data_IF_747550482061
#
_entry.id   IF_747550482061
#
_cell.length_a   1.000
_cell.length_b   1.000
_cell.length_c   1.000
_cell.angle_alpha   90.00
_cell.angle_beta   90.00
_cell.angle_gamma   90.00
#
_symmetry.space_group_name_H-M   'P 1'
#
loop_
_entity.id
_entity.type
_entity.pdbx_description
1 polymer ?
#
# COMPACT_ATOMS: atom_id res chain seq x y z
N UNK A 1 -1.88 -25.36 3.78
CA UNK A 1 -3.18 -26.47 3.34
C UNK A 1 -4.29 -26.51 4.52
N UNK A 2 -4.90 -25.87 5.08
CA UNK A 2 -6.40 -26.44 5.71
C UNK A 2 -7.28 -25.79 4.85
N UNK A 3 -7.77 -26.52 4.16
CA UNK A 3 -8.98 -26.55 3.36
C UNK A 3 -10.12 -26.65 4.17
N UNK A 4 -10.74 -25.12 5.00
CA UNK A 4 -11.94 -25.78 5.44
C UNK A 4 -12.93 -25.97 4.86
N UNK A 5 -13.44 -27.79 5.49
CA UNK A 5 -14.62 -28.52 5.15
C UNK A 5 -15.55 -28.69 5.44
N UNK A 6 -17.17 -27.93 5.01
CA UNK A 6 -18.22 -27.54 5.88
C UNK A 6 -18.72 -26.22 5.39
N UNK A 7 -19.58 -25.86 6.59
CA UNK A 7 -20.48 -24.82 6.31
C UNK A 7 -20.28 -23.07 5.99
N UNK A 8 -18.96 -22.98 6.55
CA UNK A 8 -18.00 -21.66 7.18
C UNK A 8 -17.49 -21.62 5.25
N UNK A 9 -16.89 -22.94 4.97
CA UNK A 9 -16.66 -22.67 3.30
C UNK A 9 -17.49 -22.49 2.62
N UNK A 10 -18.74 -22.87 2.54
CA UNK A 10 -19.95 -23.04 2.10
C UNK A 10 -20.04 -21.29 1.66
N UNK A 11 -20.40 -21.04 2.68
CA UNK A 11 -20.71 -19.46 3.57
C UNK A 11 -19.50 -18.37 3.04
N UNK A 12 -18.23 -18.67 2.72
CA UNK A 12 -17.09 -18.21 2.11
C UNK A 12 -16.93 -18.04 0.95
N UNK A 13 -17.33 -19.00 0.31
CA UNK A 13 -17.64 -19.16 -1.16
C UNK A 13 -18.69 -18.42 -1.96
N UNK A 14 -20.16 -18.42 -0.99
CA UNK A 14 -21.09 -17.84 -1.58
C UNK A 14 -20.92 -16.21 -1.69
N UNK A 15 -20.15 -15.90 -0.41
CA UNK A 15 -19.88 -14.14 -0.29
C UNK A 15 -18.73 -14.05 -1.46
N UNK A 16 -17.81 -14.75 -1.74
CA UNK A 16 -16.70 -13.78 -2.74
C UNK A 16 -17.55 -14.54 -3.98
N UNK A 17 -18.85 -15.33 -4.29
CA UNK A 17 -19.37 -15.27 -5.04
C UNK A 17 -20.23 -13.83 -5.61
N UNK A 18 -20.74 -13.53 -4.62
CA UNK A 18 -21.50 -12.26 -4.43
C UNK A 18 -20.65 -10.87 -4.79
N UNK A 19 -19.58 -11.11 -4.19
CA UNK A 19 -18.32 -9.98 -4.58
C UNK A 19 -18.07 -9.86 -6.18
N UNK A 20 -18.07 -11.08 -6.15
CA UNK A 20 -17.18 -10.62 -7.89
C UNK A 20 -18.55 -10.80 -9.07
N UNK A 21 -19.71 -10.86 -8.23
CA UNK A 21 -20.86 -10.44 -8.74
C UNK A 21 -21.10 -9.14 -8.76
N UNK A 22 -20.65 -8.26 -7.91
CA UNK A 22 -20.58 -6.77 -7.90
C UNK A 22 -19.72 -6.30 -8.51
N UNK A 23 -18.43 -7.07 -8.58
CA UNK A 23 -17.12 -6.20 -9.43
C UNK A 23 -17.64 -6.50 -11.26
N UNK A 24 -17.72 -7.30 -11.22
CA UNK A 24 -18.63 -7.61 -13.13
C UNK A 24 -19.99 -7.17 -13.18
N UNK A 25 -21.01 -6.67 -12.28
CA UNK A 25 -22.05 -6.32 -12.51
C UNK A 25 -21.96 -4.40 -12.89
N UNK A 26 -20.79 -3.94 -12.09
CA UNK A 26 -20.23 -2.46 -11.80
C UNK A 26 -19.60 -1.72 -13.06
N UNK A 27 -20.79 -0.60 -13.64
CA UNK A 27 -20.01 -0.02 -15.25
C UNK A 27 -19.34 1.09 -14.67
N UNK A 28 -18.20 0.83 -15.37
CA UNK A 28 -16.79 1.57 -15.47
C UNK A 28 -16.67 2.14 -16.74
N UNK A 29 -17.49 3.97 -16.87
CA UNK A 29 -17.21 4.48 -18.04
C UNK A 29 -15.86 5.12 -18.39
N UNK A 30 -15.17 4.85 -17.27
CA UNK A 30 -13.62 5.70 -17.42
C UNK A 30 -12.40 4.83 -18.27
N UNK A 31 -12.64 3.88 -19.03
CA UNK A 31 -11.71 2.91 -19.79
C UNK A 31 -12.24 1.25 -19.40
N UNK A 32 -10.99 0.48 -19.95
CA UNK A 32 -11.07 -1.06 -20.16
C UNK A 32 -11.57 -0.96 -18.14
N UNK A 33 -12.32 -2.35 -18.02
CA UNK A 33 -12.85 -2.83 -16.52
C UNK A 33 -12.05 -4.55 -16.71
N UNK A 34 -11.13 -4.71 -16.04
CA UNK A 34 -11.11 -6.29 -15.91
C UNK A 34 -11.39 -6.28 -14.46
N UNK A 35 -11.65 -7.82 -14.79
CA UNK A 35 -12.19 -8.33 -12.85
C UNK A 35 -11.08 -9.60 -12.95
N UNK A 36 -10.05 -9.40 -11.92
CA UNK A 36 -9.58 -10.76 -12.01
C UNK A 36 -9.73 -11.43 -10.58
N UNK A 37 -9.82 -12.76 -11.11
CA UNK A 37 -10.83 -13.86 -9.97
C UNK A 37 -9.54 -14.82 -9.44
N UNK A 38 -9.29 -14.93 -8.04
CA UNK A 38 -8.60 -15.76 -7.21
C UNK A 38 -8.38 -17.02 -6.97
N UNK A 39 -8.11 -17.87 -7.55
CA UNK A 39 -8.15 -19.05 -7.47
C UNK A 39 -8.47 -19.45 -5.73
N UNK A 40 -7.17 -19.43 -4.91
CA UNK A 40 -7.47 -18.70 -3.51
C UNK A 40 -7.75 -17.66 -2.50
N UNK A 41 -7.82 -17.39 -1.32
CA UNK A 41 -7.74 -16.43 -1.17
C UNK A 41 -6.30 -16.01 -0.42
N UNK A 42 -5.35 -14.81 -0.90
CA UNK A 42 -4.52 -14.86 -0.98
C UNK A 42 -3.57 -14.00 0.12
N UNK A 43 -4.72 -13.83 1.15
CA UNK A 43 -4.15 -12.44 2.41
C UNK A 43 -4.26 -11.52 2.08
N UNK A 44 -4.21 -10.65 2.99
CA UNK A 44 -4.00 -8.91 2.65
C UNK A 44 -2.32 -8.62 1.95
N UNK A 45 -1.71 -9.40 2.51
CA UNK A 45 -0.65 -9.04 1.82
C UNK A 45 -0.26 -9.88 0.43
N UNK A 46 -0.41 -11.06 -0.17
CA UNK A 46 -0.42 -11.45 -1.35
C UNK A 46 -1.74 -10.64 -2.18
N UNK A 47 -2.14 -10.03 -1.77
CA UNK A 47 -3.54 -9.65 -2.56
C UNK A 47 -2.65 -8.23 -3.49
N UNK A 48 -1.91 -7.56 -1.98
CA UNK A 48 -1.39 -6.13 -2.37
C UNK A 48 -0.43 -6.32 -3.44
N UNK A 49 0.64 -7.41 -3.19
CA UNK A 49 1.75 -7.78 -4.26
C UNK A 49 1.43 -8.04 -5.43
N UNK A 50 0.19 -8.81 -5.59
CA UNK A 50 -0.64 -9.11 -6.73
C UNK A 50 -1.18 -8.18 -7.41
N UNK A 51 -1.63 -7.41 -6.69
CA UNK A 51 -2.24 -5.90 -7.42
C UNK A 51 -1.84 -5.29 -8.33
N UNK A 52 -0.31 -5.57 -8.66
CA UNK A 52 0.19 -4.48 -9.62
C UNK A 52 1.59 -5.44 -10.15
N UNK A 53 1.96 -6.07 -11.35
CA UNK A 53 3.45 -6.73 -11.04
C UNK A 53 3.54 -5.24 -12.66
N UNK A 54 4.54 -4.12 -12.61
CA UNK A 54 5.18 -3.27 -13.79
C UNK A 54 5.60 -4.05 -14.87
N UNK A 55 5.53 -3.92 -15.65
CA UNK A 55 6.60 -4.10 -17.06
C UNK A 55 7.29 -3.22 -16.79
N UNK A 56 8.87 -3.79 -16.93
CA UNK A 56 10.29 -3.09 -16.89
C UNK A 56 10.63 -3.29 -18.26
N UNK A 57 10.00 -3.50 -19.16
CA UNK A 57 10.37 -3.24 -20.61
C UNK A 57 9.73 -1.86 -21.38
N UNK A 58 9.15 -0.88 -20.92
CA UNK A 58 8.77 0.06 -21.47
C UNK A 58 9.54 1.39 -20.64
N UNK A 59 9.14 2.36 -21.62
CA UNK A 59 10.00 3.54 -21.04
C UNK A 59 9.82 4.29 -19.23
N UNK A 60 10.33 4.89 -18.96
CA UNK A 60 10.08 5.25 -17.60
C UNK A 60 9.45 6.01 -17.10
N UNK A 61 8.38 6.38 -18.22
CA UNK A 61 7.18 7.30 -17.83
C UNK A 61 6.19 6.54 -17.95
N UNK A 62 6.41 4.98 -18.52
CA UNK A 62 5.17 4.15 -18.86
C UNK A 62 4.29 4.32 -17.37
N UNK A 63 3.09 3.09 -17.90
CA UNK A 63 2.06 3.17 -17.10
C UNK A 63 2.27 3.67 -15.21
N UNK A 64 1.00 3.84 -15.03
CA UNK A 64 1.32 4.27 -13.55
C UNK A 64 -0.14 3.63 -12.88
N UNK A 65 -0.14 2.90 -11.44
CA UNK A 65 -0.99 2.22 -11.08
C UNK A 65 -1.53 3.52 -9.89
N UNK A 66 -2.84 3.43 -9.42
CA UNK A 66 -3.29 3.39 -8.14
C UNK A 66 -4.02 1.98 -7.78
N UNK A 67 -3.94 2.08 -6.53
CA UNK A 67 -4.55 1.03 -5.71
C UNK A 67 -5.31 1.30 -4.41
N UNK A 68 -6.48 1.08 -4.63
CA UNK A 68 -7.29 1.59 -3.87
C UNK A 68 -8.44 -0.03 -3.03
N UNK A 69 -8.62 0.05 -1.53
CA UNK A 69 -8.90 -0.87 -1.02
C UNK A 69 -10.36 -0.39 -0.91
N UNK A 70 -11.72 -1.28 -1.13
CA UNK A 70 -12.77 -1.16 -1.39
C UNK A 70 -13.74 -0.66 -0.39
N UNK A 71 -13.31 -0.49 0.94
CA UNK A 71 -13.52 0.69 1.90
C UNK A 71 -12.99 1.79 2.18
N UNK A 72 -12.44 2.61 0.87
CA UNK A 72 -12.35 3.89 0.46
C UNK A 72 -13.02 4.85 0.18
N UNK A 73 -13.23 6.26 0.65
CA UNK A 73 -14.06 7.39 -0.08
C UNK A 73 -12.72 8.17 -0.84
N UNK A 74 -12.92 8.51 -1.92
CA UNK A 74 -12.38 9.41 -2.99
C UNK A 74 -12.80 10.61 -2.57
N UNK A 75 -11.93 11.55 -2.63
CA UNK A 75 -12.08 12.95 -3.01
C UNK A 75 -12.55 13.26 -4.60
N UNK A 76 -13.27 14.17 -5.23
CA UNK A 76 -13.39 14.11 -6.35
C UNK A 76 -12.23 15.08 -7.29
N UNK A 77 -11.38 15.52 -6.23
CA UNK A 77 -10.00 16.25 -7.04
C UNK A 77 -9.12 15.02 -6.73
N UNK A 78 -9.08 14.04 -6.48
CA UNK A 78 -7.77 12.68 -5.83
C UNK A 78 -6.99 12.64 -7.46
N UNK A 79 -7.67 12.32 -8.49
CA UNK A 79 -7.34 12.00 -9.55
C UNK A 79 -6.32 13.34 -10.55
N UNK A 80 -6.84 14.41 -10.13
CA UNK A 80 -6.11 15.82 -10.56
C UNK A 80 -4.80 16.13 -9.56
N UNK A 81 -4.75 15.47 -8.55
CA UNK A 81 -4.19 16.15 -7.58
C UNK A 81 -2.74 14.97 -7.64
N UNK A 82 -3.28 13.56 -8.04
CA UNK A 82 -2.16 12.56 -8.54
C UNK A 82 -1.45 12.79 -9.83
N UNK A 83 -2.19 12.64 -10.92
CA UNK A 83 -1.60 13.28 -12.03
C UNK A 83 -0.48 14.51 -12.12
N UNK A 84 -0.72 15.66 -11.12
CA UNK A 84 -0.02 16.76 -10.86
C UNK A 84 0.99 16.43 -10.20
N UNK A 85 1.36 15.39 -8.67
CA UNK A 85 2.03 14.77 -7.84
C UNK A 85 3.31 14.17 -8.58
N UNK A 86 2.70 13.17 -9.39
CA UNK A 86 3.39 12.33 -10.57
C UNK A 86 4.06 13.70 -11.43
N UNK A 87 3.92 14.53 -12.00
CA UNK A 87 4.28 15.12 -12.74
C UNK A 87 5.71 15.94 -12.55
N UNK A 88 5.85 16.50 -11.17
CA UNK A 88 6.34 17.26 -10.46
C UNK A 88 7.40 16.24 -9.60
N UNK A 89 7.54 15.24 -9.21
CA UNK A 89 7.58 14.49 -8.22
C UNK A 89 8.47 13.50 -8.94
N UNK A 90 7.68 12.38 -10.08
CA UNK A 90 7.73 11.48 -10.24
C UNK A 90 8.89 10.90 -11.04
N UNK A 91 9.90 11.96 -11.16
CA UNK A 91 11.43 12.05 -11.95
C UNK A 91 12.36 11.61 -10.46
N UNK A 92 11.73 11.83 -9.55
CA UNK A 92 12.68 11.81 -8.08
C UNK A 92 13.42 10.07 -8.30
N UNK A 93 14.39 9.84 -8.07
CA UNK A 93 15.18 8.11 -7.61
C UNK A 93 14.89 8.01 -6.14
N UNK A 94 14.82 8.64 -5.04
CA UNK A 94 14.53 8.14 -4.00
C UNK A 94 12.95 8.19 -3.53
N UNK A 95 11.91 8.54 -5.14
CA UNK A 95 10.12 8.42 -4.72
C UNK A 95 10.15 6.98 -4.66
N UNK A 96 9.43 6.49 -3.33
CA UNK A 96 8.88 5.12 -2.91
C UNK A 96 7.50 5.10 -3.93
N UNK A 97 6.58 6.63 -3.71
CA UNK A 97 5.34 6.04 -4.19
C UNK A 97 4.48 7.40 -3.62
N UNK A 98 3.01 7.45 -3.91
CA UNK A 98 2.65 8.90 -3.15
C UNK A 98 1.34 8.19 -3.33
N UNK A 99 1.00 8.33 -1.74
CA UNK A 99 0.24 8.28 -1.30
C UNK A 99 -1.29 9.77 -0.75
N UNK A 100 -2.38 9.17 -0.91
CA UNK A 100 -3.85 9.75 -1.15
C UNK A 100 -4.19 10.23 0.38
N UNK A 101 -3.44 9.49 1.19
CA UNK A 101 -4.04 9.59 3.19
C UNK A 101 -3.33 10.63 3.64
N UNK A 102 -3.69 11.48 4.56
CA UNK A 102 -2.92 12.19 5.31
C UNK A 102 -2.48 10.90 6.18
N UNK A 103 -0.87 11.30 6.59
CA UNK A 103 -0.26 10.40 7.12
C UNK A 103 -0.58 10.19 8.80
N UNK A 104 -1.41 9.56 9.49
CA UNK A 104 -1.61 9.61 11.29
C UNK A 104 -0.36 9.18 11.66
N UNK A 105 0.46 8.08 11.19
CA UNK A 105 1.62 7.94 11.96
C UNK A 105 2.71 8.39 11.70
N UNK A 106 3.26 8.34 13.14
CA UNK A 106 4.86 9.40 13.38
C UNK A 106 5.88 7.96 13.05
N UNK A 107 7.10 8.61 12.93
CA UNK A 107 8.22 7.76 12.61
C UNK A 107 8.75 7.11 14.18
N UNK A 108 7.85 6.89 15.48
CA UNK A 108 7.76 6.72 16.23
C UNK A 108 6.92 6.17 16.94
N UNK A 109 6.78 5.73 18.14
CA UNK A 109 5.50 5.07 19.04
C UNK A 109 4.33 5.97 19.43
N UNK A 110 4.35 7.38 19.05
CA UNK A 110 3.52 7.78 19.46
C UNK A 110 1.55 8.09 18.76
N UNK A 111 0.86 7.98 19.65
CA UNK A 111 -0.31 7.81 18.63
C UNK A 111 -1.03 9.41 18.58
N UNK A 112 0.32 10.41 18.04
CA UNK A 112 -0.13 11.78 17.87
C UNK A 112 -0.57 11.32 15.97
N UNK A 113 -1.28 12.13 15.52
CA UNK A 113 -1.01 12.57 14.04
C UNK A 113 0.08 13.37 13.99
N UNK A 114 0.65 13.18 12.34
CA UNK A 114 2.09 13.76 11.84
C UNK A 114 1.37 15.13 11.43
N UNK A 115 1.97 15.81 12.31
CA UNK A 115 1.62 17.67 12.26
C UNK A 115 2.98 17.95 10.98
N UNK A 116 3.14 18.43 10.07
CA UNK A 116 4.11 18.87 9.15
C UNK A 116 3.60 20.85 8.77
N UNK A 117 4.86 21.47 9.66
CA UNK A 117 4.76 22.86 9.34
C UNK A 117 4.99 23.77 8.20
N UNK A 118 4.64 23.20 7.04
CA UNK A 118 4.92 23.51 5.48
C UNK A 118 4.28 24.16 4.72
N UNK A 119 3.07 24.60 5.81
CA UNK A 119 2.00 24.81 4.65
C UNK A 119 0.91 23.63 4.26
N UNK A 120 0.02 24.06 2.54
CA UNK A 120 -0.49 23.35 2.29
C UNK A 120 0.26 22.39 0.98
N UNK A 121 1.95 22.17 1.32
CA UNK A 121 2.98 21.70 0.73
C UNK A 121 2.59 20.46 0.72
N UNK A 122 3.11 19.18 -0.21
CA UNK A 122 3.35 17.63 -0.02
C UNK A 122 4.40 17.81 0.71
N UNK A 123 4.48 16.68 0.88
CA UNK A 123 5.94 16.62 2.05
C UNK A 123 6.08 14.92 1.62
N UNK A 124 7.48 14.52 1.63
CA UNK A 124 8.39 13.13 1.97
C UNK A 124 8.63 12.55 3.34
N UNK A 125 8.26 11.25 3.56
CA UNK A 125 8.11 10.30 4.41
C UNK A 125 8.32 9.14 4.53
N UNK A 126 9.28 8.35 5.90
CA UNK A 126 10.04 7.42 5.69
C UNK A 126 8.52 6.71 6.10
N UNK A 127 7.63 6.56 6.17
CA UNK A 127 6.18 5.29 6.36
C UNK A 127 5.44 5.58 5.35
N UNK A 128 5.32 4.01 4.75
CA UNK A 128 4.24 4.15 3.55
C UNK A 128 3.00 4.31 3.84
N UNK A 129 2.14 4.30 3.08
CA UNK A 129 0.95 4.86 3.00
C UNK A 129 -0.03 3.63 2.53
N UNK A 130 -1.42 3.55 3.02
CA UNK A 130 -1.86 2.14 3.09
C UNK A 130 -3.50 2.78 2.52
N UNK A 131 -3.86 4.10 2.43
CA UNK A 131 -4.74 4.48 1.54
C UNK A 131 -4.48 5.53 0.69
N UNK A 132 -5.30 4.98 -0.46
CA UNK A 132 -4.93 5.26 -1.73
C UNK A 132 -3.53 5.41 -2.68
N UNK A 133 -2.78 4.58 -2.53
CA UNK A 133 -1.10 3.74 -3.21
C UNK A 133 -0.95 4.18 -4.40
N UNK A 134 0.13 4.57 -4.58
CA UNK A 134 0.42 5.06 -5.88
C UNK A 134 1.96 4.96 -5.70
N UNK A 135 2.32 3.71 -6.51
CA UNK A 135 4.09 3.35 -6.05
C UNK A 135 4.66 3.53 -6.83
N UNK A 136 5.68 4.53 -7.15
CA UNK A 136 6.58 4.16 -8.26
C UNK A 136 6.63 3.40 -8.77
N UNK A 137 6.70 3.04 -9.94
CA UNK A 137 7.23 1.80 -10.55
C UNK A 137 8.26 0.71 -10.78
N UNK A 138 9.83 1.50 -10.38
CA UNK A 138 10.87 0.69 -10.43
C UNK A 138 11.10 0.22 -8.87
N UNK A 139 10.70 1.80 -8.01
CA UNK A 139 11.21 0.54 -6.78
C UNK A 139 10.07 -0.54 -6.27
N UNK A 140 9.09 -0.20 -6.61
CA UNK A 140 7.90 -0.95 -6.32
C UNK A 140 8.61 -2.99 -7.36
N UNK A 141 8.85 -2.56 -8.82
CA UNK A 141 9.21 -4.02 -9.18
C UNK A 141 10.37 -4.68 -8.42
N UNK A 142 11.17 -3.50 -7.82
CA UNK A 142 12.63 -3.94 -6.58
C UNK A 142 12.12 -5.11 -5.52
N UNK A 143 10.98 -4.05 -5.22
CA UNK A 143 10.29 -4.63 -3.59
C UNK A 143 9.91 -5.46 -4.26
N UNK A 144 8.70 -6.05 -4.98
CA UNK A 144 8.07 -7.44 -5.29
C UNK A 144 9.20 -8.26 -5.55
N UNK A 145 10.59 -8.42 -6.27
CA UNK A 145 11.48 -9.08 -6.45
C UNK A 145 12.61 -9.39 -4.74
N UNK A 146 12.32 -8.26 -4.53
CA UNK A 146 12.86 -8.29 -3.21
C UNK A 146 12.13 -9.08 -2.24
N UNK A 147 11.15 -9.09 -2.16
CA UNK A 147 9.79 -9.74 -0.84
C UNK A 147 9.72 -10.91 -1.66
N UNK A 148 9.24 -11.20 -2.37
CA UNK A 148 9.85 -12.84 -3.41
C UNK A 148 10.79 -13.56 -2.75
N UNK A 149 12.23 -13.33 -2.66
CA UNK A 149 13.28 -13.58 -2.61
C UNK A 149 13.50 -14.18 -1.01
N UNK A 150 13.05 -12.72 -0.29
CA UNK A 150 13.05 -12.93 1.56
C UNK A 150 12.06 -13.96 1.87
N UNK A 151 10.61 -13.74 1.37
CA UNK A 151 9.62 -14.56 1.63
C UNK A 151 10.31 -16.36 1.24
N UNK A 152 10.47 -16.32 0.64
CA UNK A 152 10.84 -18.06 -0.41
C UNK A 152 12.03 -18.53 1.04
N UNK A 153 12.79 -17.63 1.46
CA UNK A 153 13.89 -18.18 2.56
C UNK A 153 13.12 -17.99 3.90
N UNK A 154 11.77 -17.53 3.97
CA UNK A 154 11.19 -17.85 5.58
C UNK A 154 11.48 -16.44 6.28
N UNK A 155 12.30 -15.18 5.73
CA UNK A 155 12.44 -14.11 6.07
C UNK A 155 11.28 -13.69 6.56
N UNK A 156 11.61 -12.56 7.16
CA UNK A 156 10.45 -11.02 8.24
C UNK A 156 10.93 -9.89 7.44
N UNK A 157 10.03 -8.64 7.45
CA UNK A 157 10.55 -7.97 7.52
C UNK A 157 11.47 -6.87 8.68
N UNK A 158 12.66 -6.15 8.48
CA UNK A 158 12.98 -6.02 9.26
C UNK A 158 13.08 -4.69 10.57
N UNK A 159 13.49 -5.33 11.54
CA UNK A 159 13.03 -3.91 12.83
C UNK A 159 13.48 -2.85 12.12
N UNK A 160 12.78 -1.56 11.81
CA UNK A 160 12.96 -0.32 11.49
C UNK A 160 12.99 0.67 12.29
N UNK A 161 14.33 1.56 12.81
CA UNK A 161 13.74 2.30 13.73
C UNK A 161 14.40 4.14 13.06
N UNK A 162 13.99 4.54 14.16
CA UNK A 162 13.84 6.25 14.08
C UNK A 162 14.36 6.70 15.37
N UNK A 163 15.64 7.65 14.81
CA UNK A 163 16.13 8.30 16.88
C UNK A 163 15.96 7.19 17.68
N UNK A 164 16.48 6.12 17.62
CA UNK A 164 16.27 4.83 18.60
C UNK A 164 15.48 4.33 18.68
N UNK A 165 13.91 4.62 18.04
CA UNK A 165 13.13 3.98 18.82
C UNK A 165 11.92 2.84 17.21
N UNK A 166 11.24 1.99 17.60
CA UNK A 166 11.05 1.44 16.57
C UNK A 166 9.97 2.47 15.73
N UNK A 167 9.79 2.21 15.01
CA UNK A 167 9.04 3.44 14.26
C UNK A 167 7.64 2.33 14.49
N UNK A 168 6.41 2.99 14.22
CA UNK A 168 5.04 1.98 14.37
C UNK A 168 5.02 0.48 13.77
N UNK A 169 4.99 0.98 12.67
CA UNK A 169 4.75 -0.41 11.65
C UNK A 169 5.35 -1.48 12.19
N UNK A 170 6.70 -1.28 12.56
CA UNK A 170 7.67 -2.66 12.83
C UNK A 170 7.15 -2.86 14.36
N UNK A 171 7.03 -1.72 15.49
CA UNK A 171 6.67 -2.01 16.42
C UNK A 171 5.16 -2.86 16.87
N UNK A 172 4.38 -2.77 15.31
CA UNK A 172 2.68 -3.56 15.64
C UNK A 172 3.50 -4.58 15.03
N UNK A 173 4.29 -5.30 14.24
CA UNK A 173 4.55 -6.45 13.81
C UNK A 173 5.13 -7.13 15.06
N UNK A 174 5.92 -6.71 15.48
CA UNK A 174 6.35 -7.17 16.61
C UNK A 174 5.39 -7.72 17.91
N UNK A 175 4.81 -6.73 18.47
CA UNK A 175 3.79 -6.86 19.23
C UNK A 175 2.84 -7.89 18.71
N UNK A 176 2.11 -7.81 17.33
CA UNK A 176 1.29 -8.81 16.93
C UNK A 176 2.16 -10.63 16.58
N UNK A 177 3.40 -10.50 16.40
CA UNK A 177 4.36 -11.45 16.58
C UNK A 177 4.54 -12.35 17.77
N UNK A 178 4.75 -12.09 19.05
CA UNK A 178 4.65 -11.83 20.18
C UNK A 178 3.57 -12.32 21.07
N UNK A 179 1.81 -11.81 20.38
CA UNK A 179 0.92 -12.34 20.58
C UNK A 179 0.24 -13.86 19.94
N UNK A 180 1.29 -14.12 19.10
CA UNK A 180 1.04 -15.34 18.24
C UNK A 180 -0.07 -15.17 17.38
N UNK A 181 0.13 -13.89 16.83
CA UNK A 181 -0.85 -13.84 15.46
C UNK A 181 0.15 -13.67 14.25
N UNK A 182 -0.39 -14.26 12.43
CA UNK A 182 0.08 -14.11 11.98
C UNK A 182 -0.43 -12.06 10.96
N UNK A 183 0.86 -11.22 11.19
CA UNK A 183 0.62 -9.67 10.86
C UNK A 183 0.84 -9.58 9.55
N UNK A 184 -0.57 -9.76 9.08
CA UNK A 184 -0.95 -9.10 7.67
C UNK A 184 -0.70 -7.77 7.18
N UNK A 185 0.15 -7.48 7.13
CA UNK A 185 0.81 -6.14 7.19
C UNK A 185 2.30 -5.90 5.62
N UNK A 186 1.48 -5.74 4.88
CA UNK A 186 2.62 -5.37 3.63
C UNK A 186 3.43 -3.77 3.79
N UNK A 187 2.88 -2.91 4.44
CA UNK A 187 3.29 -1.94 4.83
C UNK A 187 4.50 -2.17 5.99
N UNK A 188 4.87 -2.96 6.41
CA UNK A 188 5.99 -3.74 7.03
C UNK A 188 7.13 -3.99 6.31
N UNK A 189 6.90 -5.24 5.58
CA UNK A 189 7.45 -5.83 4.54
C UNK A 189 8.34 -3.85 3.53
N UNK A 190 7.17 -3.58 3.19
CA UNK A 190 7.77 -2.06 2.50
C UNK A 190 8.51 -1.47 2.83
N UNK A 191 8.58 -1.03 4.05
CA UNK A 191 8.96 0.04 5.10
C UNK A 191 11.02 -0.76 5.26
N UNK A 192 10.65 -1.96 5.86
CA UNK A 192 11.95 -2.41 5.21
C UNK A 192 13.07 -2.29 3.98
N UNK A 193 12.10 -2.72 3.33
CA UNK A 193 12.39 -1.99 1.33
C UNK A 193 12.80 -0.64 1.69
N UNK A 194 11.89 0.13 2.00
CA UNK A 194 12.05 1.73 1.52
C UNK A 194 13.36 1.97 2.82
N UNK A 195 13.53 1.41 3.57
CA UNK A 195 14.58 1.87 4.50
C UNK A 195 15.90 1.56 3.76
N UNK A 196 16.19 0.26 3.06
CA UNK A 196 17.34 -0.32 2.84
C UNK A 196 18.09 0.47 1.59
N UNK A 197 16.34 0.92 1.16
CA UNK A 197 17.01 1.93 -0.21
C UNK A 197 16.75 3.20 -0.39
N UNK A 198 16.56 3.57 1.01
CA UNK A 198 16.84 5.65 1.18
C UNK A 198 15.04 5.98 0.61
N UNK A 199 14.58 4.88 0.36
CA UNK A 199 13.17 5.48 -0.47
C UNK A 199 12.03 6.58 0.54
N UNK A 200 11.47 7.13 -0.40
CA UNK A 200 10.61 8.04 1.03
C UNK A 200 9.32 8.14 -0.10
N UNK A 201 7.86 8.16 0.69
CA UNK A 201 6.79 8.50 0.41
C UNK A 201 6.43 10.08 -0.05
N UNK A 202 5.43 10.06 -0.84
CA UNK A 202 4.55 11.65 -0.54
C UNK A 202 3.56 11.38 -0.13
N UNK A 203 3.47 12.86 0.16
CA UNK A 203 1.88 12.96 1.36
C UNK A 203 1.36 14.24 0.77
N UNK A 204 0.04 14.08 0.31
CA UNK A 204 -0.57 15.59 0.81
C UNK A 204 -0.38 16.72 2.43
N UNK A 205 -0.43 17.70 2.48
CA UNK A 205 -0.70 18.48 3.45
C UNK A 205 -2.03 19.78 3.25
N UNK A 206 -3.11 18.55 3.19
CA UNK A 206 -4.33 19.48 3.50
C UNK A 206 -4.37 19.99 4.65
N UNK A 207 -5.25 21.50 4.71
CA UNK A 207 -5.68 22.08 5.89
C UNK A 207 -6.59 21.15 6.42
N UNK A 208 -6.34 21.10 8.41
CA UNK A 208 -7.32 20.47 8.61
C UNK A 208 -6.99 18.66 8.92
N UNK A 209 -5.49 18.24 8.63
CA UNK A 209 -5.17 17.07 8.76
C UNK A 209 -6.23 15.98 7.03
N UNK A 210 -6.69 16.82 6.31
CA UNK A 210 -7.34 16.45 5.08
C UNK A 210 -6.71 15.33 4.65
N UNK A 211 -7.64 14.44 3.66
CA UNK A 211 -6.17 13.73 2.86
C UNK A 211 -7.49 13.44 1.46
N UNK A 212 -7.02 12.61 0.53
CA UNK A 212 -7.79 12.72 -0.91
C UNK A 212 -8.25 11.33 -0.40
N UNK A 213 -7.86 10.51 0.11
CA UNK A 213 -8.92 9.19 0.40
C UNK A 213 -8.84 9.38 1.81
N UNK A 214 -9.88 8.27 2.69
CA UNK A 214 -10.41 8.42 4.12
C UNK A 214 -11.12 7.30 3.98
#
# INVERSE_FOLDING_TARGET
DGLRAGPEAEAEAARRAECVGVAEAFQWPFGRKTVVRREANLGLVGQWLAAWEPDMAGPDDGPAVLILEDDLELSPLFWRWLKLMRREYGGREDLAGISLQHQHHRCDTSSTDLWVDNGPQPYLYRVPGSWGFAPARRPWARFLAWQRAAAARGDEPDDVTYRGRLVCTSQMWRTWRAEGRDPKMWTAWYLSFMRSEGLLCLYPNLPGGAGFAA
#
